data_IF_968285086970
#
_entry.id   IF_968285086970
#
_cell.length_a   1.000
_cell.length_b   1.000
_cell.length_c   1.000
_cell.angle_alpha   90.00
_cell.angle_beta   90.00
_cell.angle_gamma   90.00
#
_symmetry.space_group_name_H-M   'P 1'
#
loop_
_entity.id
_entity.type
_entity.pdbx_description
1 polymer ?
#
# COMPACT_ATOMS: atom_id res chain seq x y z
N UNK A 1 3.44 3.98 -12.17
CA UNK A 1 2.25 4.23 -12.36
C UNK A 1 1.53 4.56 -11.47
N UNK A 2 0.13 5.60 -11.57
CA UNK A 2 -0.53 6.28 -11.16
C UNK A 2 -2.20 6.20 -11.25
N UNK A 3 -2.65 6.53 -9.92
CA UNK A 3 -4.53 6.17 -10.55
C UNK A 3 -4.73 7.41 -10.59
N UNK A 4 -4.11 8.56 -9.97
CA UNK A 4 -4.42 9.99 -9.91
C UNK A 4 -3.72 11.05 -10.85
N UNK A 5 -3.37 12.07 -10.59
CA UNK A 5 -2.74 12.97 -11.79
C UNK A 5 -0.98 13.40 -10.66
N UNK A 6 -0.48 14.21 -11.85
CA UNK A 6 0.98 13.88 -11.17
C UNK A 6 1.01 15.08 -9.66
N UNK A 7 0.52 16.45 -10.56
CA UNK A 7 0.39 17.18 -9.11
C UNK A 7 -0.70 18.01 -8.85
N UNK A 8 -2.16 17.79 -9.94
CA UNK A 8 -3.06 18.18 -9.99
C UNK A 8 -3.98 17.95 -8.73
N UNK A 9 -5.43 18.47 -8.61
CA UNK A 9 -6.33 18.18 -7.78
C UNK A 9 -7.23 16.89 -8.86
N UNK A 10 -7.75 16.08 -8.49
CA UNK A 10 -8.99 15.17 -9.38
C UNK A 10 -9.71 14.76 -8.08
N UNK A 11 -10.90 13.81 -8.78
CA UNK A 11 -12.28 13.54 -8.18
C UNK A 11 -12.39 12.28 -8.55
N UNK A 12 -12.39 11.43 -7.54
CA UNK A 12 -13.20 10.00 -8.48
C UNK A 12 -12.61 8.80 -7.78
N UNK A 13 -13.05 7.50 -7.98
CA UNK A 13 -12.15 6.76 -7.23
C UNK A 13 -11.32 5.69 -8.34
N UNK A 14 -9.91 5.97 -8.78
CA UNK A 14 -9.39 4.88 -9.49
C UNK A 14 -8.96 3.67 -9.05
N UNK A 15 -9.19 2.95 -10.18
CA UNK A 15 -9.47 1.53 -10.20
C UNK A 15 -8.11 1.29 -10.74
N UNK A 16 -6.62 0.37 -10.41
CA UNK A 16 -5.83 0.23 -11.30
C UNK A 16 -5.59 -1.41 -10.81
N UNK A 17 -5.86 -2.31 -11.90
CA UNK A 17 -5.92 -3.54 -11.85
C UNK A 17 -4.44 -4.06 -12.69
N UNK A 18 -3.40 -4.77 -12.02
CA UNK A 18 -2.33 -5.28 -12.85
C UNK A 18 -2.36 -6.59 -12.60
N UNK A 19 -2.61 -7.59 -13.75
CA UNK A 19 -2.50 -8.42 -13.77
C UNK A 19 -1.61 -9.51 -14.51
N UNK A 20 -0.58 -8.30 -15.22
CA UNK A 20 0.84 -8.96 -15.41
C UNK A 20 1.96 -7.73 -15.87
N UNK A 21 3.10 -7.96 -15.56
CA UNK A 21 4.68 -6.95 -15.32
C UNK A 21 4.84 -7.53 -16.19
N UNK A 22 6.05 -6.67 -17.29
CA UNK A 22 6.75 -7.25 -17.89
C UNK A 22 8.33 -7.12 -17.16
N UNK A 23 9.08 -7.41 -17.56
CA UNK A 23 10.45 -7.05 -17.30
C UNK A 23 10.85 -6.19 -16.61
N UNK A 24 11.09 -5.47 -15.62
CA UNK A 24 11.27 -4.26 -14.99
C UNK A 24 11.13 -3.86 -13.40
N UNK A 25 11.61 -2.81 -12.89
CA UNK A 25 11.08 -2.56 -11.63
C UNK A 25 10.09 -1.14 -11.78
N UNK A 26 8.87 -1.73 -11.07
CA UNK A 26 7.32 -0.91 -11.19
C UNK A 26 7.11 -0.23 -10.09
N UNK A 27 6.72 1.05 -9.75
CA UNK A 27 6.30 1.30 -8.80
C UNK A 27 4.53 1.98 -9.50
N UNK A 28 4.18 1.65 -8.40
CA UNK A 28 2.39 2.22 -8.18
C UNK A 28 1.89 2.31 -7.15
N UNK A 29 0.88 3.50 -7.66
CA UNK A 29 0.63 4.68 -6.78
C UNK A 29 -1.24 4.94 -6.78
N UNK A 30 -2.09 4.42 -6.09
CA UNK A 30 -3.20 4.31 -5.96
C UNK A 30 -3.65 6.14 -6.28
N UNK A 31 -2.89 6.20 -5.51
CA UNK A 31 -3.39 8.19 -5.46
C UNK A 31 -2.20 9.19 -6.74
N UNK A 32 -2.05 10.27 -6.15
CA UNK A 32 -1.04 11.03 -6.75
C UNK A 32 0.26 10.83 -6.87
N UNK A 33 0.92 11.53 -7.67
CA UNK A 33 2.87 10.99 -7.73
C UNK A 33 3.00 11.71 -7.01
N UNK A 34 3.01 13.61 -7.60
CA UNK A 34 3.93 14.48 -6.54
C UNK A 34 3.46 15.38 -6.42
N UNK A 35 2.20 15.54 -5.61
CA UNK A 35 1.29 16.26 -5.37
C UNK A 35 0.25 16.27 -5.47
N UNK A 36 -0.57 17.35 -4.30
CA UNK A 36 -2.23 17.45 -4.90
C UNK A 36 -3.14 16.26 -4.44
N UNK A 37 -4.86 16.82 -4.37
CA UNK A 37 -5.48 15.90 -3.84
C UNK A 37 -6.32 14.85 -4.43
N UNK A 38 -6.41 13.83 -4.47
CA UNK A 38 -7.57 12.94 -5.05
C UNK A 38 -8.87 12.75 -3.85
N UNK A 39 -9.72 13.52 -4.17
CA UNK A 39 -10.91 13.42 -3.62
C UNK A 39 -11.64 12.02 -4.05
N UNK A 40 -11.65 11.02 -3.41
CA UNK A 40 -12.15 9.94 -3.40
C UNK A 40 -11.48 8.56 -3.04
N UNK A 41 -11.86 7.42 -2.91
CA UNK A 41 -11.21 6.56 -2.99
C UNK A 41 -10.56 5.02 -3.89
N UNK A 42 -9.29 5.51 -3.67
CA UNK A 42 -8.19 4.56 -4.82
C UNK A 42 -8.78 3.11 -3.97
N UNK A 43 -8.42 2.51 -5.15
CA UNK A 43 -7.96 0.83 -5.21
C UNK A 43 -7.16 0.03 -6.01
N UNK A 44 -6.34 -0.84 -5.82
CA UNK A 44 -5.26 -1.12 -6.36
C UNK A 44 -5.19 -2.51 -6.38
N UNK A 45 -5.32 -3.11 -7.12
CA UNK A 45 -5.24 -4.93 -7.30
C UNK A 45 -3.99 -5.63 -8.18
N UNK A 46 -3.26 -6.36 -7.57
CA UNK A 46 -2.06 -6.55 -8.38
C UNK A 46 -2.66 -8.33 -8.17
N UNK A 47 -2.74 -8.68 -9.80
CA UNK A 47 -3.21 -10.20 -9.76
C UNK A 47 -1.90 -10.83 -10.46
N UNK A 48 -1.23 -12.12 -9.55
CA UNK A 48 -0.48 -13.05 -10.53
C UNK A 48 1.02 -12.07 -11.32
N UNK A 49 1.54 -11.52 -10.45
CA UNK A 49 2.69 -10.45 -11.16
C UNK A 49 4.08 -11.34 -10.77
N UNK A 50 5.00 -11.63 -11.76
CA UNK A 50 5.77 -12.16 -11.46
C UNK A 50 7.34 -11.38 -12.24
N UNK A 51 7.26 -10.35 -11.97
CA UNK A 51 8.64 -9.60 -11.94
C UNK A 51 8.13 -8.57 -10.39
N UNK A 52 9.42 -8.20 -10.29
CA UNK A 52 9.99 -7.43 -9.25
C UNK A 52 9.02 -5.75 -9.29
N UNK A 53 8.17 -5.59 -7.89
CA UNK A 53 7.83 -4.84 -7.83
C UNK A 53 8.78 -3.79 -6.70
N UNK A 54 9.13 -2.54 -6.93
CA UNK A 54 9.81 -1.66 -6.07
C UNK A 54 8.64 -1.56 -5.15
N UNK A 55 7.26 -0.50 -5.32
CA UNK A 55 6.72 0.37 -4.09
C UNK A 55 5.14 0.15 -4.73
N UNK A 56 4.66 -0.50 -3.63
CA UNK A 56 3.04 -0.64 -4.00
C UNK A 56 2.64 0.26 -3.00
N UNK A 57 1.82 1.30 -3.32
CA UNK A 57 1.27 2.08 -2.24
C UNK A 57 -0.56 2.68 -2.50
N UNK A 58 -0.93 2.47 -1.42
CA UNK A 58 -2.89 2.21 -1.52
C UNK A 58 -3.20 4.09 -1.81
N UNK A 59 -2.51 4.78 -1.44
CA UNK A 59 -2.63 6.16 -1.54
C UNK A 59 -1.57 6.69 -2.72
N UNK A 60 -1.38 7.90 -2.33
CA UNK A 60 -0.34 9.10 -2.94
C UNK A 60 1.26 8.10 -2.87
N UNK A 61 1.97 8.74 -3.62
CA UNK A 61 3.51 8.74 -3.80
C UNK A 61 3.79 10.22 -3.04
N UNK A 62 2.97 11.12 -3.10
CA UNK A 62 3.15 12.48 -2.13
C UNK A 62 1.60 13.28 -2.65
N UNK A 63 1.42 13.40 -1.82
CA UNK A 63 -0.41 14.84 -1.47
C UNK A 63 -1.28 13.57 -0.76
N UNK A 64 -2.64 13.98 -0.66
CA UNK A 64 -3.19 13.74 -0.26
C UNK A 64 -4.39 12.95 -1.11
N UNK A 65 -5.02 11.63 -0.10
CA UNK A 65 -6.42 10.96 -0.77
C UNK A 65 -7.77 10.95 0.76
N UNK A 66 -8.82 11.86 -0.32
CA UNK A 66 -9.82 12.62 0.88
C UNK A 66 -10.86 11.46 0.42
N UNK A 67 -10.30 10.47 1.62
CA UNK A 67 -11.38 9.07 1.34
C UNK A 67 -10.48 7.61 1.87
N UNK A 68 -11.13 6.54 1.55
CA UNK A 68 -10.23 5.37 1.70
C UNK A 68 -9.51 4.61 0.82
N UNK A 69 -8.14 4.16 1.39
CA UNK A 69 -7.66 3.59 0.35
C UNK A 69 -8.08 1.88 0.37
N UNK A 70 -7.39 1.11 -0.69
CA UNK A 70 -8.21 -0.09 -0.49
C UNK A 70 -6.64 -0.51 -1.77
N UNK A 71 -5.91 -1.74 -1.17
CA UNK A 71 -4.38 -2.51 -1.51
C UNK A 71 -4.65 -4.00 -1.64
N UNK A 72 -4.74 -4.76 -2.61
CA UNK A 72 -5.20 -5.85 -3.04
C UNK A 72 -4.08 -6.67 -3.31
N UNK A 73 -3.24 -7.65 -2.76
CA UNK A 73 -2.16 -8.38 -3.63
C UNK A 73 -2.73 -10.12 -4.01
N UNK A 74 -3.52 -10.20 -4.57
CA UNK A 74 -3.37 -11.76 -4.89
C UNK A 74 -2.56 -12.45 -5.89
N UNK A 75 -2.07 -13.46 -5.44
CA UNK A 75 -1.13 -14.90 -5.88
C UNK A 75 0.00 -13.78 -6.69
N UNK A 76 0.26 -12.90 -6.43
CA UNK A 76 1.48 -12.18 -6.68
C UNK A 76 2.86 -12.99 -6.83
N UNK A 77 3.76 -13.63 -7.28
CA UNK A 77 4.96 -14.35 -7.54
C UNK A 77 5.97 -12.87 -7.73
N UNK A 78 7.58 -13.71 -7.11
CA UNK A 78 8.36 -12.73 -7.02
C UNK A 78 8.52 -11.44 -5.83
N UNK A 79 8.98 -10.67 -5.94
CA UNK A 79 9.56 -9.52 -4.79
C UNK A 79 8.92 -8.44 -4.85
N UNK A 80 8.35 -7.69 -3.78
CA UNK A 80 7.62 -6.70 -3.66
C UNK A 80 8.62 -6.12 -2.85
N UNK A 81 9.24 -4.97 -2.75
CA UNK A 81 10.40 -4.49 -2.16
C UNK A 81 9.62 -3.99 -0.67
N UNK A 82 8.53 -3.28 -1.04
CA UNK A 82 8.04 -2.17 -0.11
C UNK A 82 6.47 -1.91 -0.50
N UNK A 83 5.73 -2.05 0.24
CA UNK A 83 4.40 -2.00 0.56
C UNK A 83 3.55 -1.12 1.47
N UNK A 84 2.60 0.30 1.10
CA UNK A 84 2.68 0.84 2.02
C UNK A 84 0.78 1.15 1.62
N UNK A 85 -0.06 0.47 2.91
CA UNK A 85 -1.22 0.87 2.71
C UNK A 85 -1.81 1.74 2.37
N UNK A 86 -1.28 3.09 2.99
CA UNK A 86 -2.05 4.05 2.55
C UNK A 86 -1.52 4.88 1.63
N UNK A 87 0.03 5.81 1.92
CA UNK A 87 1.00 6.43 0.77
C UNK A 87 2.32 6.43 1.53
N UNK A 88 3.15 6.73 0.63
CA UNK A 88 4.41 6.41 0.80
C UNK A 88 4.75 7.69 0.84
N UNK A 89 5.22 9.12 0.64
CA UNK A 89 5.37 10.36 1.43
C UNK A 89 7.03 9.88 1.44
N UNK A 90 7.79 10.90 0.61
CA UNK A 90 9.33 10.72 0.85
C UNK A 90 10.00 11.57 1.99
N UNK A 91 9.31 12.58 2.81
CA UNK A 91 10.09 12.83 4.28
C UNK A 91 9.12 13.47 4.60
N UNK A 92 9.36 14.83 5.52
CA UNK A 92 8.33 15.22 6.43
C UNK A 92 7.56 16.20 6.21
N UNK A 93 8.11 16.55 4.56
CA UNK A 93 7.65 18.05 3.88
C UNK A 93 6.50 17.35 2.82
N UNK A 94 7.19 16.47 2.42
CA UNK A 94 6.26 15.85 1.15
C UNK A 94 5.75 14.37 1.90
N UNK A 95 4.47 14.72 2.18
CA UNK A 95 3.88 13.94 2.68
C UNK A 95 3.16 13.06 1.50
N UNK A 96 1.89 11.84 2.13
CA UNK A 96 1.48 11.04 1.79
C UNK A 96 0.21 10.94 2.83
N UNK A 97 -1.14 11.53 2.66
CA UNK A 97 -2.10 11.39 3.80
C UNK A 97 -3.10 10.96 3.23
N UNK A 98 -4.04 10.15 4.08
CA UNK A 98 -5.44 9.36 4.10
C UNK A 98 -6.19 10.07 4.92
N UNK A 99 -7.39 10.59 4.74
CA UNK A 99 -8.37 11.49 5.66
C UNK A 99 -9.32 10.39 5.66
N UNK A 100 -9.68 9.32 5.46
CA UNK A 100 -10.09 8.04 5.56
C UNK A 100 -9.72 6.53 5.92
N UNK A 101 -10.10 5.46 6.06
CA UNK A 101 -9.55 4.56 6.33
C UNK A 101 -8.41 4.01 5.09
N UNK A 102 -7.15 2.82 5.90
CA UNK A 102 -6.75 2.20 5.10
C UNK A 102 -6.86 0.68 5.33
N UNK A 103 -6.63 0.70 3.74
CA UNK A 103 -7.17 -1.34 4.02
C UNK A 103 -6.17 -1.52 3.02
N UNK A 104 -5.43 -2.91 3.39
CA UNK A 104 -4.68 -3.82 2.41
C UNK A 104 -4.85 -5.35 2.64
N UNK A 105 -5.05 -5.50 1.97
CA UNK A 105 -5.21 -7.78 1.62
C UNK A 105 -3.76 -7.84 0.89
N UNK A 106 -2.97 -8.75 1.66
CA UNK A 106 -1.96 -10.01 0.81
C UNK A 106 -2.56 -11.47 0.89
N UNK A 107 -3.06 -11.85 -0.29
CA UNK A 107 -3.71 -13.25 -0.03
C UNK A 107 -2.81 -14.11 -1.15
N UNK A 108 -1.70 -14.42 -0.52
CA UNK A 108 -0.76 -15.96 -1.70
C UNK A 108 -1.84 -17.43 -1.46
N UNK A 109 -1.94 -17.66 -2.18
CA UNK A 109 -2.36 -18.78 -2.08
C UNK A 109 -1.85 -19.98 -2.87
N UNK A 110 -1.03 -19.70 -3.49
CA UNK A 110 0.10 -20.90 -4.65
C UNK A 110 1.36 -20.97 -3.64
N UNK A 111 1.96 -21.67 -3.07
CA UNK A 111 3.34 -21.46 -2.39
C UNK A 111 4.20 -21.81 -3.39
N UNK A 112 4.10 -22.22 -4.85
CA UNK A 112 5.05 -21.79 -6.19
C UNK A 112 5.21 -20.86 -6.43
N UNK A 113 4.36 -19.80 -5.89
CA UNK A 113 4.55 -18.19 -6.60
C UNK A 113 6.00 -17.88 -6.29
N UNK A 114 6.46 -18.19 -5.42
CA UNK A 114 8.13 -17.35 -4.76
C UNK A 114 7.83 -15.97 -4.26
N UNK A 115 6.74 -15.67 -3.95
CA UNK A 115 6.05 -14.26 -2.86
C UNK A 115 7.29 -13.87 -2.21
N UNK A 116 8.06 -12.80 -2.28
CA UNK A 116 8.57 -12.01 -1.41
C UNK A 116 8.54 -10.56 -1.43
N UNK A 117 8.53 -10.41 0.16
CA UNK A 117 8.32 -9.08 0.01
C UNK A 117 9.25 -8.65 1.51
N UNK A 118 9.88 -7.50 1.32
CA UNK A 118 10.94 -7.03 2.05
C UNK A 118 10.76 -5.88 3.46
N UNK A 119 9.48 -4.74 2.93
CA UNK A 119 9.16 -4.26 3.69
C UNK A 119 8.00 -3.86 3.74
N UNK A 120 7.20 -3.96 4.78
CA UNK A 120 5.45 -3.58 4.83
C UNK A 120 5.12 -2.39 6.07
N UNK A 121 4.60 -1.45 5.32
CA UNK A 121 3.79 -0.52 6.24
C UNK A 121 2.32 -0.86 5.88
N UNK A 122 1.40 -1.21 7.16
CA UNK A 122 -0.17 -0.63 6.75
C UNK A 122 -0.88 0.09 6.60
N UNK A 123 0.01 1.52 7.04
CA UNK A 123 -0.37 2.70 7.32
C UNK A 123 0.59 3.29 5.76
N UNK A 124 1.11 4.63 6.24
CA UNK A 124 1.90 5.42 5.04
C UNK A 124 3.47 5.32 6.02
N UNK A 125 4.26 5.36 5.04
CA UNK A 125 5.59 6.41 5.60
C UNK A 125 5.55 7.44 6.05
N UNK A 126 5.51 8.38 5.46
CA UNK A 126 5.03 9.97 5.95
C UNK A 126 3.68 10.51 5.65
N UNK A 127 3.00 10.71 6.47
CA UNK A 127 1.83 11.31 6.90
C UNK A 127 1.31 11.15 7.84
N UNK A 128 -0.29 11.18 7.34
CA UNK A 128 -1.27 11.20 8.47
C UNK A 128 -2.41 10.78 8.29
N UNK A 129 -2.84 9.64 8.71
CA UNK A 129 -4.23 8.46 8.16
C UNK A 129 -5.34 9.21 9.12
N UNK A 130 -6.61 9.70 8.70
CA UNK A 130 -7.57 10.37 9.74
C UNK A 130 -8.69 9.17 10.16
N UNK A 131 -8.61 8.15 9.80
CA UNK A 131 -9.76 6.65 10.13
C UNK A 131 -8.80 5.38 10.82
N UNK A 132 -8.83 4.01 10.37
CA UNK A 132 -8.29 2.94 11.34
C UNK A 132 -7.62 2.31 9.70
N UNK A 133 -6.67 1.53 10.44
CA UNK A 133 -5.48 0.73 9.01
C UNK A 133 -6.14 -0.39 9.50
N UNK A 134 -6.17 -1.49 8.60
CA UNK A 134 -6.65 -2.91 8.53
C UNK A 134 -6.25 -3.98 7.45
N UNK A 135 -5.07 -4.64 7.94
CA UNK A 135 -4.12 -5.38 7.91
C UNK A 135 -4.64 -6.68 7.36
N UNK A 136 -4.84 -7.57 6.32
CA UNK A 136 -5.02 -8.73 6.43
C UNK A 136 -4.29 -9.64 5.43
N UNK A 137 -3.30 -10.35 5.81
CA UNK A 137 -1.91 -10.84 5.28
C UNK A 137 -2.24 -12.47 5.56
N UNK A 138 -2.35 -13.08 4.45
CA UNK A 138 -2.45 -14.52 4.15
C UNK A 138 -1.66 -15.26 3.18
N UNK A 139 -1.28 -16.59 3.59
CA UNK A 139 -1.11 -17.54 2.57
C UNK A 139 0.52 -17.69 2.78
N UNK A 140 1.30 -17.74 1.37
CA UNK A 140 3.01 -18.44 1.64
C UNK A 140 3.22 -17.43 1.35
N UNK A 141 4.41 -17.04 1.76
CA UNK A 141 6.01 -15.87 1.40
C UNK A 141 7.00 -16.17 1.72
N UNK A 142 8.42 -15.45 1.65
CA UNK A 142 9.26 -15.14 1.94
C UNK A 142 9.17 -14.26 2.39
N UNK A 143 10.22 -13.40 3.61
CA UNK A 143 10.52 -12.36 4.30
C UNK A 143 11.93 -12.34 3.87
N UNK A 144 12.78 -11.26 3.16
CA UNK A 144 13.57 -11.32 2.44
C UNK A 144 14.67 -11.22 3.83
N UNK A 145 15.80 -11.02 4.14
CA UNK A 145 16.45 -11.86 5.49
C UNK A 145 17.33 -10.28 5.78
N UNK A 146 17.16 -9.64 5.12
CA UNK A 146 18.05 -8.50 5.60
C UNK A 146 17.21 -6.89 5.70
N UNK A 147 17.39 -6.26 6.71
CA UNK A 147 16.66 -4.96 7.25
C UNK A 147 15.51 -4.91 7.33
N UNK A 148 14.53 -5.74 6.99
CA UNK A 148 13.42 -5.98 6.61
C UNK A 148 12.23 -5.17 8.17
N UNK A 149 11.57 -4.44 7.51
CA UNK A 149 10.05 -4.00 8.75
C UNK A 149 8.72 -4.42 8.19
N UNK A 150 8.43 -4.95 9.13
CA UNK A 150 6.75 -5.37 9.18
C UNK A 150 6.25 -4.07 10.17
N UNK A 151 5.41 -3.09 9.68
CA UNK A 151 4.79 -2.35 10.61
C UNK A 151 3.29 -2.23 10.39
N UNK A 152 2.82 -2.37 11.45
CA UNK A 152 0.87 -2.74 10.80
C UNK A 152 0.41 -1.28 10.40
N UNK A 153 1.19 -0.54 11.01
CA UNK A 153 0.48 0.78 10.92
C UNK A 153 1.29 2.13 10.41
N UNK A 154 1.67 3.00 10.39
CA UNK A 154 2.47 4.18 9.74
C UNK A 154 4.03 4.22 10.42
N UNK A 155 4.51 4.38 9.27
CA UNK A 155 6.57 4.71 9.96
C UNK A 155 6.30 5.93 10.74
N UNK A 156 5.70 7.02 9.74
CA UNK A 156 6.05 8.25 10.98
C UNK A 156 4.78 8.89 10.36
N UNK A 157 4.15 9.46 11.35
CA UNK A 157 2.51 10.12 11.55
C UNK A 157 1.38 9.31 11.98
N UNK A 158 0.41 10.20 12.61
CA UNK A 158 -0.55 9.62 13.23
C UNK A 158 -1.47 9.17 12.35
N UNK A 159 -2.34 8.12 13.38
CA UNK A 159 -3.64 7.22 12.88
C UNK A 159 -4.62 7.28 13.89
N UNK A 160 -5.61 7.82 13.14
CA UNK A 160 -6.97 8.11 13.43
C UNK A 160 -7.17 9.55 14.77
N UNK A 161 -8.25 9.90 14.22
CA UNK A 161 -9.02 10.75 14.85
C UNK A 161 -9.41 10.95 16.33
N UNK A 162 -10.54 9.71 16.28
CA UNK A 162 -11.06 9.32 17.63
C UNK A 162 -10.15 7.81 18.05
N UNK A 163 -9.94 7.61 19.36
CA UNK A 163 -9.27 6.83 19.76
C UNK A 163 -9.84 5.99 20.21
N UNK A 164 -11.14 5.61 20.11
CA UNK A 164 -12.38 5.20 20.53
C UNK A 164 -12.46 3.81 19.26
N UNK A 165 -12.26 4.23 18.01
CA UNK A 165 -13.64 3.84 17.03
C UNK A 165 -11.84 3.15 15.92
N UNK A 166 -10.72 4.33 16.00
CA UNK A 166 -9.88 4.20 14.94
C UNK A 166 -8.60 3.68 16.00
N UNK A 167 -7.95 2.69 15.09
CA UNK A 167 -6.58 2.36 15.30
C UNK A 167 -5.83 1.27 14.15
N UNK A 168 -5.23 0.23 14.23
CA UNK A 168 -4.34 -0.19 13.59
C UNK A 168 -5.23 -1.89 14.04
N UNK A 169 -5.82 -2.65 13.01
CA UNK A 169 -6.16 -3.79 12.77
C UNK A 169 -5.22 -5.11 12.16
N UNK A 170 -4.36 -5.83 12.73
CA UNK A 170 -3.60 -6.74 11.87
C UNK A 170 -3.84 -8.26 11.53
N UNK A 171 -4.44 -8.68 10.34
CA UNK A 171 -4.55 -10.61 10.87
C UNK A 171 -3.34 -11.09 9.52
N UNK A 172 -2.65 -11.23 10.69
CA UNK A 172 -1.60 -11.86 10.15
C UNK A 172 -1.59 -13.84 10.30
N UNK A 173 -1.72 -14.07 9.13
CA UNK A 173 -1.71 -16.09 8.90
C UNK A 173 -1.58 -16.43 7.63
N UNK A 174 0.00 -16.37 8.04
CA UNK A 174 1.34 -16.59 6.96
C UNK A 174 1.56 -17.91 7.63
N UNK A 175 1.95 -18.72 6.59
CA UNK A 175 3.46 -19.40 6.56
C UNK A 175 4.83 -18.87 5.38
N UNK A 176 5.71 -18.86 6.60
CA UNK A 176 6.78 -18.23 6.10
C UNK A 176 7.75 -18.94 6.52
N UNK A 177 8.88 -19.07 4.96
CA UNK A 177 9.78 -20.11 4.84
C UNK A 177 10.49 -19.36 4.93
#
# INVERSE_FOLDING_TARGET
VYGGTDTGDVSGNPTLTVNSTGTGTWNFYGGNQNGGNLAGNPTIVINNTRSGLNTLSGGANIGTVTGNTSLVVNDSGGRIASIYGGGYGTNATNTANVTGNVSTKVAITNAATGFQLSTYYGGVQYGNIGGKVTNDISGYGRWYTAGQRFIGGSSRGDIGTNRATDGITTNLNTQLY
#
